data_IF_741067084028
#
_entry.id   IF_741067084028
#
_cell.length_a   1.000
_cell.length_b   1.000
_cell.length_c   1.000
_cell.angle_alpha   90.00
_cell.angle_beta   90.00
_cell.angle_gamma   90.00
#
_symmetry.space_group_name_H-M   'P 1'
#
loop_
_entity.id
_entity.type
_entity.pdbx_description
1 polymer ?
#
# COMPACT_ATOMS: atom_id res chain seq x y z
N UNK A 1 7.65 1.86 22.19
CA UNK A 1 6.49 2.96 21.63
C UNK A 1 6.65 2.86 20.51
N UNK A 2 8.20 3.19 19.79
CA UNK A 2 9.15 3.31 18.23
C UNK A 2 8.17 1.96 17.30
N UNK A 3 8.16 1.05 17.46
CA UNK A 3 7.61 -0.01 16.31
C UNK A 3 6.01 -0.04 16.69
N UNK A 4 5.33 0.70 17.27
CA UNK A 4 3.92 1.66 16.87
C UNK A 4 3.97 2.44 16.42
N UNK A 5 4.76 3.19 16.26
CA UNK A 5 4.91 4.68 15.38
C UNK A 5 5.26 3.87 13.68
N UNK A 6 6.22 3.21 14.05
CA UNK A 6 6.37 2.75 12.78
C UNK A 6 5.61 1.80 12.21
N UNK A 7 5.04 0.97 12.82
CA UNK A 7 3.75 0.05 12.35
C UNK A 7 2.39 1.19 11.86
N UNK A 8 2.53 1.85 12.63
CA UNK A 8 1.02 3.77 12.07
C UNK A 8 1.27 3.98 10.94
N UNK A 9 2.82 4.18 10.30
CA UNK A 9 3.27 5.09 9.64
C UNK A 9 3.59 4.13 8.29
N UNK A 10 3.44 2.86 8.67
CA UNK A 10 3.61 1.98 7.46
C UNK A 10 2.32 1.81 6.91
N UNK A 11 1.12 2.00 8.17
CA UNK A 11 -0.07 1.72 7.42
C UNK A 11 -0.48 3.28 6.13
N UNK A 12 0.23 4.51 7.67
CA UNK A 12 -0.24 5.50 6.40
C UNK A 12 0.23 5.73 4.99
N UNK A 13 1.51 5.56 4.93
CA UNK A 13 1.98 5.23 3.63
C UNK A 13 1.43 4.41 2.79
N UNK A 14 0.38 3.12 3.31
CA UNK A 14 0.10 2.02 1.94
C UNK A 14 -1.52 2.94 1.70
N UNK A 15 -1.83 3.58 2.82
CA UNK A 15 -3.14 4.28 1.81
C UNK A 15 -2.67 6.09 0.99
N UNK A 16 -1.32 6.46 1.40
CA UNK A 16 -0.86 7.53 0.34
C UNK A 16 -1.34 7.43 -0.93
N UNK A 17 -0.39 6.22 -1.36
CA UNK A 17 -0.31 6.17 -2.72
C UNK A 17 -1.63 5.73 -3.55
N UNK A 18 -2.56 4.83 -2.78
CA UNK A 18 -4.12 4.00 -3.40
C UNK A 18 -4.12 5.74 -3.51
N UNK A 19 -4.89 6.70 -2.36
CA UNK A 19 -5.10 7.84 -2.59
C UNK A 19 -4.93 8.50 -3.48
N UNK A 20 -3.51 9.09 -3.48
CA UNK A 20 -2.72 9.76 -4.71
C UNK A 20 -2.84 9.32 -6.12
N UNK A 21 -2.56 8.18 -6.24
CA UNK A 21 -2.74 7.65 -7.39
C UNK A 21 -3.72 7.33 -8.73
N UNK A 22 -4.35 6.04 -7.76
CA UNK A 22 -5.97 5.53 -7.84
C UNK A 22 -6.91 6.63 -7.71
N UNK A 23 -6.80 7.81 -6.82
CA UNK A 23 -7.79 8.81 -6.65
C UNK A 23 -9.16 8.23 -5.86
N UNK A 24 -8.67 7.59 -4.96
CA UNK A 24 -9.29 6.47 -4.05
C UNK A 24 -9.76 7.25 -2.85
N UNK A 25 -10.71 8.02 -2.11
CA UNK A 25 -11.06 8.48 -0.92
C UNK A 25 -10.64 7.69 0.13
N UNK A 26 -9.90 8.00 1.14
CA UNK A 26 -9.11 7.43 2.40
C UNK A 26 -10.17 6.86 3.06
N UNK A 27 -11.71 7.27 3.28
CA UNK A 27 -12.50 6.09 3.51
C UNK A 27 -12.64 5.23 2.89
N UNK A 28 -12.79 5.28 1.53
CA UNK A 28 -13.61 4.17 1.10
C UNK A 28 -12.31 3.06 0.69
N UNK A 29 -11.04 3.49 1.05
CA UNK A 29 -9.38 2.59 0.95
C UNK A 29 -9.74 1.67 1.79
N UNK A 30 -9.88 -0.07 1.41
CA UNK A 30 -10.10 -1.13 1.62
C UNK A 30 -8.52 -1.89 1.39
N UNK A 31 -7.91 -2.44 2.76
CA UNK A 31 -6.77 -2.75 2.65
C UNK A 31 -7.23 -4.29 3.49
N UNK A 32 -6.52 -5.70 2.91
CA UNK A 32 -7.16 -6.97 3.31
C UNK A 32 -5.53 -7.34 3.98
N UNK A 33 -5.22 -8.55 4.13
CA UNK A 33 -4.29 -9.04 4.29
C UNK A 33 -4.51 -10.74 3.43
N UNK A 34 -3.50 -11.07 2.93
CA UNK A 34 -3.16 -12.67 2.86
C UNK A 34 -3.14 -13.51 3.74
N UNK A 35 -3.35 -15.19 3.72
CA UNK A 35 -3.39 -15.77 4.80
C UNK A 35 -1.61 -15.49 5.49
N UNK A 36 -1.09 -15.15 4.76
CA UNK A 36 0.23 -14.89 5.21
C UNK A 36 1.00 -13.50 5.91
N UNK A 37 -0.37 -12.47 5.98
CA UNK A 37 -0.17 -11.54 6.16
C UNK A 37 0.07 -10.44 5.10
N UNK A 38 0.77 -10.17 3.96
CA UNK A 38 0.77 -9.31 3.11
C UNK A 38 -0.65 -8.96 2.79
N UNK A 39 -0.28 -6.82 3.36
CA UNK A 39 -1.54 -6.48 2.26
C UNK A 39 -1.80 -6.03 1.52
N UNK A 40 -2.81 -5.90 0.89
CA UNK A 40 -3.37 -6.16 -0.60
C UNK A 40 -4.66 -5.01 -0.99
N UNK A 41 -4.36 -4.39 -1.90
CA UNK A 41 -5.78 -3.59 -1.92
C UNK A 41 -7.27 -4.49 -2.28
N UNK A 42 -8.21 -4.06 -2.16
CA UNK A 42 -9.80 -5.10 -2.55
C UNK A 42 -9.98 -3.59 -3.75
N UNK A 43 -9.68 -3.93 -5.16
CA UNK A 43 -10.46 -2.82 -6.21
C UNK A 43 -11.84 -2.84 -6.29
N UNK A 44 -12.14 -4.17 -6.08
CA UNK A 44 -14.13 -4.32 -6.64
C UNK A 44 -14.92 -3.50 -5.60
N UNK A 45 -14.25 -3.35 -3.85
CA UNK A 45 -14.65 -2.90 -2.80
C UNK A 45 -14.07 -1.31 -3.14
N UNK A 46 -13.12 -1.01 -3.40
CA UNK A 46 -12.99 0.18 -3.65
C UNK A 46 -13.62 1.69 -4.56
N UNK A 47 -13.91 0.46 -5.94
CA UNK A 47 -13.78 1.20 -7.38
C UNK A 47 -15.30 1.34 -7.58
N UNK A 48 -16.96 1.00 -6.28
CA UNK A 48 -18.32 1.33 -6.48
C UNK A 48 -18.82 2.58 -6.57
N UNK A 49 -17.70 3.80 -7.12
CA UNK A 49 -17.77 4.86 -7.74
C UNK A 49 -16.32 5.68 -8.56
N UNK A 50 -15.99 4.84 -8.92
CA UNK A 50 -14.95 5.30 -9.76
C UNK A 50 -15.85 5.15 -11.01
N UNK A 51 -15.90 5.81 -11.79
CA UNK A 51 -16.92 6.31 -13.69
C UNK A 51 -16.08 5.22 -14.43
N UNK A 52 -14.35 5.31 -14.12
CA UNK A 52 -13.55 4.63 -15.44
C UNK A 52 -12.39 3.29 -14.42
N UNK A 53 -12.78 2.31 -15.04
CA UNK A 53 -11.62 1.62 -14.42
C UNK A 53 -9.86 2.15 -15.33
N UNK A 54 -9.15 1.80 -14.48
CA UNK A 54 -8.30 2.83 -15.10
C UNK A 54 -7.34 2.14 -15.77
N UNK A 55 -7.39 1.67 -16.86
CA UNK A 55 -6.28 0.30 -17.66
C UNK A 55 -4.91 0.70 -17.48
N UNK A 56 -4.27 1.61 -17.61
CA UNK A 56 -2.89 2.39 -16.94
C UNK A 56 -2.43 1.21 -15.67
N UNK A 57 -3.11 1.05 -14.90
CA UNK A 57 -3.00 0.00 -13.30
C UNK A 57 -3.76 -0.35 -13.11
N UNK A 58 -3.51 -1.40 -14.38
CA UNK A 58 -4.63 -3.08 -14.21
C UNK A 58 -4.00 -4.09 -12.86
N UNK A 59 -2.82 -3.60 -11.89
CA UNK A 59 -2.40 -4.48 -11.48
C UNK A 59 -1.82 -3.44 -10.18
N UNK A 60 -1.91 -2.72 -10.06
CA UNK A 60 -1.38 -1.73 -8.85
C UNK A 60 -1.75 -2.25 -7.61
N UNK A 61 -0.22 -2.32 -7.12
CA UNK A 61 0.00 -3.27 -5.77
C UNK A 61 1.40 -2.25 -5.21
N UNK A 62 1.54 -2.87 -3.81
CA UNK A 62 2.42 -2.28 -3.19
C UNK A 62 3.28 -3.19 -2.10
N UNK A 63 3.94 -2.90 -1.29
CA UNK A 63 5.24 -3.64 -0.42
C UNK A 63 5.92 -2.76 0.17
N UNK A 64 5.46 -2.62 1.49
CA UNK A 64 6.25 -1.96 2.82
C UNK A 64 7.02 -2.31 3.53
N UNK A 65 8.13 -2.10 3.61
CA UNK A 65 9.11 -2.84 5.22
C UNK A 65 9.72 -1.65 6.07
N UNK A 66 10.25 -1.68 7.26
CA UNK A 66 10.63 -1.06 8.15
C UNK A 66 11.55 -1.58 9.20
N UNK A 67 12.89 -0.40 9.09
CA UNK A 67 13.38 -1.34 9.85
C UNK A 67 14.07 0.29 10.44
N UNK A 68 14.87 0.30 11.67
CA UNK A 68 15.67 1.28 12.53
C UNK A 68 14.60 2.81 12.46
N UNK A 69 14.87 3.58 11.78
CA UNK A 69 14.53 4.75 11.81
C UNK A 69 13.66 4.79 10.51
N UNK A 70 13.63 3.82 9.61
CA UNK A 70 13.09 4.17 8.40
C UNK A 70 11.54 3.03 8.13
N UNK A 71 10.46 3.60 7.41
CA UNK A 71 9.46 3.00 6.93
C UNK A 71 9.39 3.41 5.30
N UNK A 72 9.41 2.28 4.76
CA UNK A 72 9.56 2.72 3.01
C UNK A 72 8.38 1.97 2.54
N UNK A 73 7.62 2.23 1.43
CA UNK A 73 6.97 1.41 0.59
C UNK A 73 7.23 1.61 -1.19
N UNK A 74 7.06 0.81 -1.23
CA UNK A 74 7.41 0.16 -2.83
C UNK A 74 5.81 0.32 -3.80
N UNK A 75 5.46 1.03 -4.52
CA UNK A 75 4.18 0.29 -5.86
C UNK A 75 4.36 0.47 -7.10
N UNK A 76 3.81 -0.59 -7.97
CA UNK A 76 3.97 -0.79 -9.14
C UNK A 76 2.80 -1.12 -10.01
N UNK A 77 2.40 -0.24 -10.94
CA UNK A 77 1.52 -0.41 -11.90
C UNK A 77 0.78 -1.67 -12.46
N UNK A 78 2.04 -2.45 -12.66
CA UNK A 78 1.93 -3.87 -13.82
C UNK A 78 2.56 -4.62 -12.86
N UNK A 79 3.74 -4.90 -12.93
CA UNK A 79 4.36 -5.86 -12.00
C UNK A 79 4.17 -5.99 -10.61
N UNK A 80 4.88 -7.32 -10.12
CA UNK A 80 5.03 -7.26 -8.64
C UNK A 80 5.66 -6.60 -7.89
N UNK A 81 5.47 -5.81 -7.02
CA UNK A 81 6.89 -5.73 -5.84
C UNK A 81 7.24 -6.03 -4.45
N UNK A 82 8.60 -5.82 -4.38
CA UNK A 82 8.79 -6.35 -3.17
C UNK A 82 9.91 -5.36 -2.71
N UNK A 83 9.74 -4.91 -1.40
CA UNK A 83 10.60 -3.55 -0.96
C UNK A 83 10.99 -4.89 0.34
N UNK A 84 12.33 -4.36 0.91
CA UNK A 84 13.02 -5.03 2.23
C UNK A 84 13.97 -3.85 2.22
N UNK A 85 13.97 -2.92 3.27
CA UNK A 85 14.85 -2.07 3.98
C UNK A 85 15.50 -2.68 5.06
N UNK A 86 16.95 -2.63 4.93
CA UNK A 86 18.00 -3.26 5.66
C UNK A 86 18.64 -2.13 6.75
N UNK A 87 19.41 -2.35 7.70
CA UNK A 87 20.34 -1.53 8.07
C UNK A 87 21.70 -2.09 8.31
N UNK A 88 22.97 -1.39 7.82
CA UNK A 88 24.23 -2.20 8.20
C UNK A 88 24.55 -1.67 8.60
N UNK A 89 25.46 -2.74 9.55
CA UNK A 89 25.88 -2.78 10.55
C UNK A 89 27.13 -2.02 11.20
#
# INVERSE_FOLDING_TARGET
MEDRKRALVSRLLQYAPIHQVLGIPYNKIVIRRTAEGKPYLVYLECSQEIDKPNLELPNFNFNASHRGDFVAIASEPICLVGLDVVSHP
#
